data_IF_168913221816
#
_entry.id   IF_168913221816
#
_cell.length_a   1.000
_cell.length_b   1.000
_cell.length_c   1.000
_cell.angle_alpha   90.00
_cell.angle_beta   90.00
_cell.angle_gamma   90.00
#
_symmetry.space_group_name_H-M   'P 1'
#
loop_
_entity.id
_entity.type
_entity.pdbx_description
1 polymer ?
#
# COMPACT_ATOMS: atom_id res chain seq x y z
N UNK A 1 15.52 -5.92 7.64
CA UNK A 1 16.86 -5.45 8.06
C UNK A 1 17.34 -4.86 6.70
N UNK A 2 18.24 -6.07 6.06
CA UNK A 2 18.93 -5.22 4.79
C UNK A 2 18.49 -4.11 4.04
N UNK A 3 17.10 -4.68 3.64
CA UNK A 3 16.20 -4.04 2.80
C UNK A 3 16.28 -2.60 3.48
N UNK A 4 16.12 -1.82 4.13
CA UNK A 4 15.49 -0.54 4.87
C UNK A 4 16.50 -0.10 4.89
N UNK A 5 17.82 -0.68 5.41
CA UNK A 5 19.25 0.11 4.89
C UNK A 5 19.42 0.38 3.37
N UNK A 6 19.86 -0.77 3.23
CA UNK A 6 19.56 -0.47 1.05
C UNK A 6 18.87 0.34 0.47
N UNK A 7 17.66 0.59 0.99
CA UNK A 7 16.61 1.93 0.45
C UNK A 7 16.70 3.00 1.24
N UNK A 8 17.04 3.40 2.80
CA UNK A 8 17.78 4.62 3.47
C UNK A 8 19.28 4.60 2.64
N UNK A 9 20.06 4.19 2.03
CA UNK A 9 21.14 4.49 1.20
C UNK A 9 21.00 4.62 0.00
N UNK A 10 19.88 4.55 -0.47
CA UNK A 10 19.54 4.88 -2.25
C UNK A 10 20.28 3.86 -3.10
N UNK A 11 20.39 2.38 -2.11
CA UNK A 11 21.11 1.98 -3.24
C UNK A 11 19.63 1.17 -3.76
N UNK A 12 18.33 1.35 -3.64
CA UNK A 12 17.59 0.30 -4.63
C UNK A 12 17.27 1.49 -5.67
N UNK A 13 17.60 0.92 -6.93
CA UNK A 13 17.48 1.98 -7.73
C UNK A 13 16.03 1.90 -8.82
N UNK A 14 15.17 0.81 -8.40
CA UNK A 14 14.09 0.86 -9.06
C UNK A 14 13.03 -0.34 -8.58
N UNK A 15 12.03 0.30 -8.28
CA UNK A 15 10.66 -0.52 -7.36
C UNK A 15 9.58 -1.00 -8.66
N UNK A 16 9.53 -2.62 -8.66
CA UNK A 16 8.62 -3.07 -9.60
C UNK A 16 7.63 -3.23 -9.94
N UNK A 17 7.02 -2.33 -10.80
CA UNK A 17 5.63 -2.26 -10.99
C UNK A 17 5.22 -0.54 -11.29
N UNK A 18 6.12 0.40 -10.20
CA UNK A 18 5.56 1.37 -9.76
C UNK A 18 5.89 2.23 -10.59
N UNK A 19 4.44 2.99 -11.21
CA UNK A 19 4.73 3.97 -12.18
C UNK A 19 4.25 5.12 -11.51
N UNK A 20 4.85 6.16 -12.01
CA UNK A 20 4.27 7.45 -11.07
C UNK A 20 2.48 7.59 -11.23
N UNK A 21 2.09 7.84 -9.99
CA UNK A 21 0.30 8.07 -9.68
C UNK A 21 0.04 9.26 -8.52
N UNK A 22 -1.28 10.12 -8.96
CA UNK A 22 -1.70 10.75 -8.28
C UNK A 22 -2.08 9.61 -7.07
N UNK A 23 -1.66 9.00 -5.72
CA UNK A 23 -2.11 8.54 -4.30
C UNK A 23 -3.64 8.57 -4.41
N UNK A 24 -4.36 9.78 -4.17
CA UNK A 24 -5.47 9.89 -4.09
C UNK A 24 -6.87 9.56 -5.33
N UNK A 25 -6.00 9.29 -6.72
CA UNK A 25 -6.87 9.04 -7.70
C UNK A 25 -6.46 7.40 -7.78
N UNK A 26 -5.51 7.06 -7.73
CA UNK A 26 -4.80 5.15 -7.26
C UNK A 26 -5.97 5.03 -6.21
N UNK A 27 -6.15 5.38 -5.20
CA UNK A 27 -7.40 4.91 -4.55
C UNK A 27 -8.42 5.27 -4.86
N UNK A 28 -8.83 5.99 -5.51
CA UNK A 28 -10.78 6.47 -5.93
C UNK A 28 -10.80 5.01 -7.03
N UNK A 29 -9.75 5.02 -7.57
CA UNK A 29 -9.50 4.04 -8.78
C UNK A 29 -9.82 2.60 -8.10
N UNK A 30 -8.70 1.74 -7.25
CA UNK A 30 -9.05 0.82 -6.72
C UNK A 30 -10.42 0.36 -5.62
N UNK A 31 -10.98 1.87 -4.89
CA UNK A 31 -12.46 1.34 -4.30
C UNK A 31 -13.21 1.16 -5.07
N UNK A 32 -13.30 1.86 -7.09
CA UNK A 32 -14.34 2.16 -7.82
C UNK A 32 -13.76 0.10 -8.41
N UNK A 33 -13.18 -0.32 -8.76
CA UNK A 33 -13.13 -1.53 -9.21
C UNK A 33 -13.25 -2.75 -8.22
N UNK A 34 -12.89 -2.26 -6.90
CA UNK A 34 -13.34 -3.17 -6.33
C UNK A 34 -14.78 -3.35 -5.98
N UNK A 35 -15.15 -2.54 -6.00
CA UNK A 35 -16.98 -2.05 -5.64
C UNK A 35 -17.73 -2.46 -7.21
N UNK A 36 -17.30 -2.48 -8.38
CA UNK A 36 -17.45 -3.17 -9.54
C UNK A 36 -17.28 -4.48 -9.97
N UNK A 37 -16.20 -5.04 -8.96
CA UNK A 37 -16.27 -6.62 -9.15
C UNK A 37 -17.10 -7.57 -7.92
N UNK A 38 -17.01 -6.84 -6.39
CA UNK A 38 -18.37 -6.85 -6.00
C UNK A 38 -19.57 -7.14 -6.82
N UNK A 39 -19.87 -6.28 -7.31
CA UNK A 39 -21.37 -5.89 -7.70
C UNK A 39 -21.97 -7.39 -9.13
N UNK A 40 -20.44 -7.16 -9.64
CA UNK A 40 -20.52 -8.36 -10.86
C UNK A 40 -20.51 -9.41 -10.02
N UNK A 41 -19.77 -10.01 -9.08
CA UNK A 41 -19.25 -11.17 -8.68
C UNK A 41 -21.37 -11.51 -7.32
N UNK A 42 -22.02 -10.34 -7.23
CA UNK A 42 -23.09 -10.69 -6.63
C UNK A 42 -24.22 -11.08 -7.59
N UNK A 43 -24.31 -10.71 -8.96
CA UNK A 43 -25.03 -10.39 -9.81
C UNK A 43 -24.76 -11.90 -10.62
N UNK A 44 -23.60 -12.28 -10.61
CA UNK A 44 -23.11 -14.24 -11.02
C UNK A 44 -24.04 -14.94 -9.80
N UNK A 45 -23.55 -14.76 -8.60
CA UNK A 45 -24.27 -15.44 -7.48
C UNK A 45 -25.52 -15.73 -7.79
N UNK A 46 -26.31 -14.34 -8.07
CA UNK A 46 -27.62 -14.67 -7.91
C UNK A 46 -28.43 -15.31 -8.88
N UNK A 47 -27.47 -15.28 -10.27
CA UNK A 47 -28.02 -16.12 -11.16
C UNK A 47 -27.86 -17.72 -10.62
N UNK A 48 -27.64 -17.71 -9.81
CA UNK A 48 -26.78 -19.65 -9.85
C UNK A 48 -24.93 -19.68 -10.40
N UNK A 49 -24.83 -18.87 -10.98
CA UNK A 49 -23.57 -18.78 -11.53
C UNK A 49 -22.16 -19.48 -10.56
N UNK A 50 -21.12 -20.56 -11.03
CA UNK A 50 -20.08 -21.12 -10.52
C UNK A 50 -18.98 -19.28 -9.92
N UNK A 51 -18.83 -19.13 -8.72
CA UNK A 51 -17.70 -17.79 -8.44
C UNK A 51 -16.73 -18.48 -8.10
N UNK A 52 -16.10 -17.70 -8.13
CA UNK A 52 -13.99 -18.73 -7.39
C UNK A 52 -14.38 -18.83 -6.14
N UNK A 53 -13.27 -19.07 -5.39
CA UNK A 53 -13.60 -19.34 -3.89
C UNK A 53 -13.06 -17.43 -3.40
N UNK A 54 -12.13 -16.82 -4.03
CA UNK A 54 -11.92 -15.56 -3.89
C UNK A 54 -12.43 -14.66 -4.15
N UNK A 55 -13.59 -14.58 -4.91
CA UNK A 55 -14.93 -13.95 -5.60
C UNK A 55 -16.09 -14.42 -4.25
N UNK A 56 -15.93 -15.28 -3.91
CA UNK A 56 -17.08 -15.52 -2.28
C UNK A 56 -16.32 -14.76 -1.52
N UNK A 57 -15.05 -15.07 -0.94
CA UNK A 57 -14.50 -14.36 0.12
C UNK A 57 -14.52 -13.03 -0.08
N UNK A 58 -14.57 -12.03 -1.37
CA UNK A 58 -14.73 -10.98 -1.14
C UNK A 58 -16.42 -10.54 -1.10
N UNK A 59 -17.17 -11.54 -1.72
CA UNK A 59 -18.60 -11.13 -1.08
C UNK A 59 -18.82 -11.55 0.64
N UNK A 60 -18.20 -12.16 1.25
CA UNK A 60 -18.09 -12.49 2.38
C UNK A 60 -17.62 -10.98 3.35
N UNK A 61 -16.98 -10.62 3.26
CA UNK A 61 -15.70 -9.63 3.43
C UNK A 61 -15.78 -8.38 3.04
N UNK A 62 -16.90 -7.96 2.10
CA UNK A 62 -17.17 -6.50 1.55
C UNK A 62 -17.02 -5.44 2.53
N UNK A 63 -17.54 -5.39 3.47
CA UNK A 63 -17.76 -4.83 4.69
C UNK A 63 -16.12 -4.08 4.81
N UNK A 64 -15.35 -5.10 5.62
CA UNK A 64 -14.28 -4.73 5.66
C UNK A 64 -13.47 -4.27 5.09
N UNK A 65 -13.11 -4.44 3.45
CA UNK A 65 -12.69 -3.72 2.47
C UNK A 65 -13.29 -2.20 2.10
N UNK A 66 -14.88 -2.12 2.49
CA UNK A 66 -14.85 -0.48 2.18
C UNK A 66 -14.48 0.10 3.58
N UNK A 67 -15.07 -0.58 4.84
CA UNK A 67 -13.97 0.34 5.95
C UNK A 67 -13.08 0.29 5.89
N UNK A 68 -11.79 -0.56 5.22
CA UNK A 68 -10.22 -0.21 4.96
C UNK A 68 -10.06 1.13 4.07
N UNK A 69 -10.75 0.56 2.82
CA UNK A 69 -11.01 2.13 1.84
C UNK A 69 -11.42 3.63 3.12
N UNK A 70 -12.29 3.38 3.64
CA UNK A 70 -12.63 4.77 4.20
C UNK A 70 -11.78 4.88 5.29
N UNK A 71 -10.84 3.72 5.86
CA UNK A 71 -9.61 4.64 6.62
C UNK A 71 -8.71 4.58 6.77
N UNK A 72 -8.21 4.27 5.19
CA UNK A 72 -7.07 4.64 4.24
C UNK A 72 -6.75 5.87 4.03
N UNK A 73 -8.41 6.16 3.30
CA UNK A 73 -8.67 7.78 2.95
C UNK A 73 -8.87 9.22 3.92
N UNK A 74 -9.13 8.75 5.18
CA UNK A 74 -9.11 9.11 7.10
C UNK A 74 -7.67 9.44 7.19
N UNK A 75 -6.74 8.63 7.27
CA UNK A 75 -5.24 8.75 7.98
C UNK A 75 -4.50 8.96 6.68
N UNK A 76 -4.73 9.21 5.67
CA UNK A 76 -3.67 9.36 4.73
C UNK A 76 -4.63 10.69 3.80
N UNK A 77 -5.08 12.01 4.49
CA UNK A 77 -5.91 12.87 3.77
C UNK A 77 -4.25 13.69 2.88
N UNK A 78 -5.01 14.23 1.83
CA UNK A 78 -4.12 14.83 0.89
C UNK A 78 -3.14 15.90 0.94
N UNK A 79 -3.18 16.42 1.92
CA UNK A 79 -2.75 17.38 3.15
C UNK A 79 -0.94 16.68 3.44
N UNK A 80 -1.90 15.79 4.07
CA UNK A 80 -0.72 15.03 5.12
C UNK A 80 0.19 14.16 4.26
N UNK A 81 -0.18 13.79 3.13
CA UNK A 81 0.09 12.95 2.48
C UNK A 81 1.65 13.78 2.06
N UNK A 82 1.06 14.95 0.92
CA UNK A 82 2.10 15.62 0.71
C UNK A 82 2.87 16.60 1.08
N UNK A 83 2.80 16.61 2.86
CA UNK A 83 3.97 17.01 3.66
C UNK A 83 5.08 15.49 4.07
N UNK A 84 4.65 14.18 3.84
CA UNK A 84 5.50 13.46 4.22
C UNK A 84 6.84 13.79 3.08
N UNK A 85 8.47 13.48 3.96
CA UNK A 85 9.28 13.46 3.46
C UNK A 85 9.71 12.70 2.35
N UNK A 86 10.26 13.26 1.33
CA UNK A 86 10.09 12.44 0.05
C UNK A 86 12.01 11.84 -0.12
N UNK A 87 11.60 10.65 -1.04
CA UNK A 87 13.35 10.34 -1.72
C UNK A 87 13.08 10.42 -3.44
N UNK A 88 14.11 10.16 -3.87
CA UNK A 88 14.15 10.33 -5.29
C UNK A 88 15.02 8.77 -5.71
N UNK A 89 14.08 8.36 -6.58
CA UNK A 89 14.34 6.95 -7.29
C UNK A 89 15.38 6.80 -8.23
N UNK A 90 16.06 6.08 -8.86
CA UNK A 90 16.95 6.45 -9.94
C UNK A 90 16.55 6.30 -11.15
N UNK A 91 15.17 6.52 -11.43
CA UNK A 91 14.91 7.14 -12.53
C UNK A 91 14.31 8.49 -12.53
N UNK A 92 14.34 9.51 -11.62
CA UNK A 92 14.06 10.90 -11.20
C UNK A 92 12.87 10.26 -10.29
N UNK A 93 11.57 9.42 -9.74
CA UNK A 93 10.69 9.79 -9.54
C UNK A 93 10.60 9.78 -8.25
N UNK A 94 9.49 10.46 -7.72
CA UNK A 94 10.06 11.37 -6.23
C UNK A 94 8.31 11.23 -5.49
N UNK A 95 8.59 10.09 -4.48
CA UNK A 95 7.55 9.49 -3.67
C UNK A 95 8.17 9.72 -2.21
N UNK A 96 6.97 10.17 -1.49
CA UNK A 96 7.22 9.43 -0.18
C UNK A 96 7.92 8.67 0.47
N UNK A 97 9.18 8.62 1.61
CA UNK A 97 9.54 7.78 2.11
C UNK A 97 8.73 6.66 2.64
N UNK A 98 7.86 6.79 3.59
CA UNK A 98 7.18 5.59 4.04
C UNK A 98 6.46 5.08 2.87
N UNK A 99 6.19 5.42 1.74
CA UNK A 99 5.18 4.92 0.50
C UNK A 99 6.43 3.89 0.33
N UNK A 100 7.83 4.18 0.12
CA UNK A 100 9.00 4.00 -0.95
C UNK A 100 9.16 2.42 0.23
N UNK A 101 8.97 2.77 1.61
CA UNK A 101 9.43 1.61 2.31
C UNK A 101 8.30 0.39 2.41
N UNK A 102 6.58 0.90 2.41
CA UNK A 102 5.55 -0.26 1.71
C UNK A 102 5.51 -0.94 1.22
N UNK A 103 6.00 -0.28 -0.05
CA UNK A 103 6.07 -0.91 -1.37
C UNK A 103 7.23 -1.54 -1.27
N UNK A 104 8.36 -1.55 -1.40
CA UNK A 104 9.62 -2.43 -0.89
C UNK A 104 9.38 -3.31 -0.27
N UNK A 105 8.56 -3.11 0.55
CA UNK A 105 7.96 -4.74 1.72
C UNK A 105 7.05 -5.42 0.71
N UNK A 106 6.32 -4.93 0.19
CA UNK A 106 4.98 -5.52 -0.66
C UNK A 106 5.94 -6.62 -1.58
N UNK A 107 7.03 -6.07 -2.41
CA UNK A 107 7.74 -6.66 -3.18
C UNK A 107 8.47 -7.48 -2.91
N UNK A 108 9.33 -7.22 -1.88
CA UNK A 108 10.04 -8.29 -1.19
C UNK A 108 9.18 -9.49 -0.68
N UNK A 109 8.22 -9.22 0.19
CA UNK A 109 7.19 -10.09 0.62
C UNK A 109 5.81 -11.03 0.15
N UNK A 110 6.32 -10.84 -1.54
CA UNK A 110 5.06 -11.26 -1.87
C UNK A 110 3.45 -10.99 -1.67
N UNK A 111 3.28 -9.59 -1.22
CA UNK A 111 2.43 -9.56 -0.76
C UNK A 111 2.43 -10.21 0.47
N UNK A 112 3.27 -11.21 1.35
CA UNK A 112 2.86 -11.60 2.62
C UNK A 112 3.16 -10.73 3.68
N UNK A 113 1.72 -10.86 4.64
CA UNK A 113 1.83 -9.43 5.80
C UNK A 113 2.38 -10.13 7.15
N UNK A 114 3.23 -9.29 7.61
CA UNK A 114 3.64 -10.17 9.01
C UNK A 114 4.45 -8.54 9.77
N UNK A 115 3.71 -8.34 10.92
CA UNK A 115 4.16 -7.31 12.04
C UNK A 115 5.43 -7.52 11.86
N UNK A 116 6.55 -8.31 12.18
CA UNK A 116 7.65 -8.84 12.62
C UNK A 116 8.52 -8.06 11.59
N UNK A 117 8.21 -8.72 10.32
CA UNK A 117 9.32 -8.71 8.98
C UNK A 117 9.26 -7.11 8.75
N UNK A 118 7.89 -6.35 8.73
CA UNK A 118 7.67 -5.15 8.43
C UNK A 118 8.15 -4.38 9.73
N UNK A 119 8.46 -4.24 10.79
CA UNK A 119 9.02 -3.83 12.05
C UNK A 119 10.78 -3.96 11.76
N UNK A 120 10.89 -4.75 10.78
CA UNK A 120 12.40 -5.03 10.63
C UNK A 120 13.09 -3.99 9.43
N UNK A 121 12.07 -4.07 8.47
CA UNK A 121 12.42 -3.13 7.24
C UNK A 121 12.83 -1.57 7.94
N UNK A 122 11.78 -1.31 8.74
CA UNK A 122 11.56 0.07 9.01
C UNK A 122 12.20 0.36 10.10
N UNK A 123 13.18 -0.64 11.07
CA UNK A 123 14.12 -0.32 11.96
C UNK A 123 15.58 -0.55 11.23
N UNK A 124 15.19 -1.15 9.98
CA UNK A 124 16.61 -1.02 9.16
C UNK A 124 16.82 0.15 8.33
N UNK A 125 15.30 0.92 7.88
CA UNK A 125 15.39 2.32 7.28
C UNK A 125 16.12 3.22 8.02
N UNK A 126 15.15 3.53 9.68
CA UNK A 126 15.81 4.20 10.79
C UNK A 126 16.99 4.16 11.25
N UNK A 127 18.10 3.00 10.89
CA UNK A 127 19.11 2.69 11.85
C UNK A 127 20.17 3.43 10.67
N UNK A 128 20.14 3.72 9.25
CA UNK A 128 20.69 4.92 8.35
C UNK A 128 19.89 6.46 8.86
N UNK A 129 18.40 6.69 8.32
CA UNK A 129 18.02 8.11 8.10
C UNK A 129 16.70 7.83 9.65
N UNK A 130 16.68 8.32 10.69
CA UNK A 130 15.83 8.35 11.06
C UNK A 130 13.97 8.89 10.38
N UNK A 131 13.43 8.38 10.69
CA UNK A 131 11.87 8.70 9.92
C UNK A 131 10.98 9.49 10.88
N UNK A 132 10.50 10.66 10.77
CA UNK A 132 9.33 11.58 11.39
C UNK A 132 8.07 10.32 11.88
N UNK A 133 7.61 11.27 12.73
CA UNK A 133 6.34 10.57 13.63
C UNK A 133 5.87 10.46 12.64
N UNK A 134 5.22 11.52 11.59
CA UNK A 134 4.09 11.33 10.51
C UNK A 134 4.30 10.50 9.66
N UNK A 135 5.55 9.73 9.27
CA UNK A 135 6.19 8.79 8.43
C UNK A 135 5.25 7.02 8.80
N UNK A 136 5.76 7.09 10.03
CA UNK A 136 6.08 6.58 11.06
C UNK A 136 4.22 5.76 11.20
N UNK A 137 3.40 6.39 11.35
CA UNK A 137 1.90 6.97 11.23
C UNK A 137 1.40 6.75 10.09
N UNK A 138 2.12 7.20 9.71
CA UNK A 138 1.59 6.26 7.66
C UNK A 138 1.50 5.30 7.06
N UNK A 139 2.79 4.53 7.89
CA UNK A 139 3.05 3.23 7.35
C UNK A 139 1.81 2.16 7.07
N UNK A 140 0.71 2.07 8.03
CA UNK A 140 0.04 1.02 8.14
C UNK A 140 -1.28 1.56 7.20
N UNK A 141 -1.26 2.60 6.77
CA UNK A 141 -2.04 3.12 5.96
C UNK A 141 -1.83 2.74 4.81
N UNK A 142 -0.46 3.16 4.39
CA UNK A 142 -0.07 2.71 3.24
C UNK A 142 0.41 0.98 2.59
N UNK A 143 0.32 0.24 3.89
CA UNK A 143 0.37 -1.33 3.84
C UNK A 143 -1.12 -1.71 3.00
N UNK A 144 -2.16 -1.21 3.88
CA UNK A 144 -3.43 -1.69 3.41
C UNK A 144 -3.94 -1.41 1.60
#
# INVERSE_FOLDING_TARGET
RALGVALAKGEVKELFGLAPFEFQARIRDSAKKILEVYRSTNAAQAKGETITPAAQWLLDNNYLVEETIFQVKRDLPRRFYRQLPTLTLGDGTVLPRAFVVAWSYVEHSDSSVSANMFKAIVEGFQSVEPMKIGELWALPSLLR
#
